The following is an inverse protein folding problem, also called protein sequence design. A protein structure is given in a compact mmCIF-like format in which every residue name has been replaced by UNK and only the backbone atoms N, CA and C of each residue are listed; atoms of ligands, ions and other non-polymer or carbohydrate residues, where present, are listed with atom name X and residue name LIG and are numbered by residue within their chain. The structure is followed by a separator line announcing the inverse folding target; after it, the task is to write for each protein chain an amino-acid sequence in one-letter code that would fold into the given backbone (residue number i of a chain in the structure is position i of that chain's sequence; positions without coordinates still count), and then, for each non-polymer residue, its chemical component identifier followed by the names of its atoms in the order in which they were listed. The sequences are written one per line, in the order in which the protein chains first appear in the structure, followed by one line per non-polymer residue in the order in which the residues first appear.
data_IF_679282178122
#
_entry.id   IF_679282178122
#
_cell.length_a   1.000
_cell.length_b   1.000
_cell.length_c   1.000
_cell.angle_alpha   90.00
_cell.angle_beta   90.00
_cell.angle_gamma   90.00
#
_symmetry.space_group_name_H-M   'P 1'
#
loop_
_entity.id
_entity.type
_entity.pdbx_description
1 polymer ?
#
# COMPACT_ATOMS: atom_id res chain seq x y z
N UNK A 1 2.59 -19.73 15.68
CA UNK A 1 2.64 -18.58 15.02
C UNK A 1 1.56 -18.21 14.38
N UNK A 2 1.64 -16.88 14.40
CA UNK A 2 0.13 -15.67 14.37
C UNK A 2 0.06 -15.73 12.35
N UNK A 3 0.32 -16.39 11.94
CA UNK A 3 0.60 -16.75 10.56
C UNK A 3 -0.14 -17.10 8.89
N UNK A 4 -1.63 -16.09 9.40
CA UNK A 4 -2.49 -16.05 8.52
C UNK A 4 -3.05 -14.60 8.07
N UNK A 5 -2.68 -13.89 8.28
CA UNK A 5 -3.19 -12.46 7.81
C UNK A 5 -2.15 -11.36 6.98
N UNK A 6 -1.64 -11.64 6.13
CA UNK A 6 -0.99 -9.92 5.62
C UNK A 6 -1.61 -9.00 5.58
N UNK A 7 -0.66 -7.96 6.21
CA UNK A 7 -1.40 -6.44 6.13
C UNK A 7 -0.56 -6.06 4.86
N UNK A 8 -1.46 -5.28 3.78
CA UNK A 8 -0.50 -4.35 2.42
C UNK A 8 -1.36 -3.22 2.96
N UNK A 9 -1.05 -2.35 2.66
CA UNK A 9 -1.26 -0.89 2.16
C UNK A 9 -0.49 -0.36 1.16
N UNK A 10 -0.94 1.29 0.75
CA UNK A 10 0.01 1.61 -0.77
C UNK A 10 1.12 3.15 0.16
N UNK A 11 1.72 3.71 -0.63
CA UNK A 11 2.93 4.64 -0.32
C UNK A 11 1.77 5.96 0.41
N UNK A 12 1.49 6.10 0.14
CA UNK A 12 0.44 7.51 0.21
C UNK A 12 0.02 7.02 2.23
N UNK A 13 0.06 5.78 3.11
CA UNK A 13 0.13 5.58 4.43
C UNK A 13 1.02 6.28 5.08
N UNK A 14 2.58 6.94 4.42
CA UNK A 14 3.50 7.95 4.57
C UNK A 14 4.12 6.90 6.15
N UNK A 15 4.09 5.88 6.15
CA UNK A 15 4.64 5.06 7.56
C UNK A 15 6.17 4.85 7.49
N UNK A 16 6.34 5.91 8.16
CA UNK A 16 8.28 5.91 8.68
C UNK A 16 8.87 4.21 8.33
N UNK A 17 9.61 3.54 7.55
CA UNK A 17 10.31 2.82 7.02
C UNK A 17 10.80 1.68 8.73
N UNK A 18 10.89 2.11 9.42
CA UNK A 18 11.10 1.32 10.47
C UNK A 18 9.50 0.57 11.34
N UNK A 19 8.89 1.41 10.82
CA UNK A 19 7.34 1.03 11.52
C UNK A 19 6.68 0.01 10.66
N UNK A 20 6.92 0.39 9.07
CA UNK A 20 6.80 -0.71 8.00
C UNK A 20 7.24 -1.74 8.20
N UNK A 21 8.42 -1.92 8.23
CA UNK A 21 9.35 -2.98 8.48
C UNK A 21 9.21 -3.74 10.48
N UNK A 22 8.60 -3.33 11.36
CA UNK A 22 8.83 -3.42 12.71
C UNK A 22 7.23 -4.32 12.48
N UNK A 23 5.77 -3.70 11.90
CA UNK A 23 4.96 -4.04 11.85
C UNK A 23 4.67 -4.99 10.70
N UNK A 24 6.01 -5.96 9.78
CA UNK A 24 5.69 -6.67 8.70
C UNK A 24 4.38 -6.67 7.81
N UNK A 25 4.86 -4.40 7.38
CA UNK A 25 3.79 -4.68 6.47
C UNK A 25 4.21 -4.49 4.66
N UNK A 26 3.28 -4.85 3.84
CA UNK A 26 3.52 -4.85 2.50
C UNK A 26 3.41 -3.37 1.42
N UNK A 27 4.21 -2.60 1.34
CA UNK A 27 3.70 -1.13 0.87
C UNK A 27 3.63 -1.33 -0.64
N UNK A 28 2.58 -1.11 -1.79
CA UNK A 28 2.49 -0.95 -2.65
C UNK A 28 2.96 0.63 -3.26
N UNK A 29 3.94 0.81 -3.96
CA UNK A 29 4.08 2.09 -3.81
C UNK A 29 3.49 2.35 -5.42
N UNK A 30 2.61 3.52 -4.87
CA UNK A 30 2.08 4.68 -6.34
C UNK A 30 3.36 4.81 -6.99
N UNK A 31 3.01 5.70 -8.66
CA UNK A 31 4.20 6.63 -9.51
C UNK A 31 3.79 8.26 -9.36
N UNK A 32 4.98 8.74 -8.93
CA UNK A 32 5.24 10.28 -9.42
C UNK A 32 5.59 10.39 -10.41
N UNK A 33 5.10 11.12 -11.34
CA UNK A 33 5.65 11.55 -12.40
C UNK A 33 6.44 12.86 -13.03
N UNK A 34 7.70 12.59 -12.92
CA UNK A 34 8.41 14.25 -13.14
C UNK A 34 9.33 14.34 -14.27
N UNK A 35 8.77 15.75 -14.82
CA UNK A 35 9.20 16.34 -16.48
C UNK A 35 8.41 14.70 -17.26
N UNK A 36 7.68 14.36 -17.21
CA UNK A 36 7.48 12.98 -17.70
C UNK A 36 7.72 11.67 -17.36
N UNK A 37 8.70 10.97 -16.59
CA UNK A 37 9.17 10.09 -16.10
C UNK A 37 8.62 9.61 -14.89
N UNK A 38 8.03 8.60 -15.19
CA UNK A 38 7.36 7.71 -14.05
C UNK A 38 8.59 7.15 -13.48
N UNK A 39 8.54 7.13 -11.93
CA UNK A 39 9.22 6.64 -10.73
C UNK A 39 8.26 6.28 -9.66
N UNK A 40 8.68 4.65 -9.10
CA UNK A 40 8.00 4.40 -8.10
C UNK A 40 8.06 5.45 -6.26
N UNK A 41 7.33 5.65 -5.58
CA UNK A 41 7.29 6.63 -4.80
C UNK A 41 8.06 5.94 -3.38
N UNK A 42 8.88 6.57 -3.07
CA UNK A 42 9.58 5.72 -1.98
C UNK A 42 11.01 4.57 -2.57
N UNK A 43 10.72 4.22 -3.74
CA UNK A 43 11.56 3.00 -4.27
C UNK A 43 12.87 4.06 -5.16
N UNK A 44 12.03 4.18 -6.32
CA UNK A 44 13.25 5.21 -7.41
C UNK A 44 12.93 6.55 -6.72
N UNK A 45 12.22 6.96 -6.42
CA UNK A 45 12.06 8.61 -5.88
C UNK A 45 11.83 8.83 -4.31
N UNK A 46 13.04 9.41 -3.90
CA UNK A 46 12.54 9.74 -2.19
C UNK A 46 12.67 11.06 -2.23
N UNK A 47 11.22 11.37 -1.02
CA UNK A 47 10.90 12.48 -0.60
C UNK A 47 11.69 13.73 -1.06
N UNK A 48 13.69 13.40 -0.55
CA UNK A 48 13.69 14.93 -0.77
C UNK A 48 14.29 15.19 -2.27
N UNK A 49 14.90 14.29 -3.18
CA UNK A 49 14.39 14.02 -4.85
C UNK A 49 12.99 14.90 -5.43
N UNK A 50 12.11 14.50 -4.92
CA UNK A 50 11.01 15.08 -5.07
C UNK A 50 10.44 16.48 -4.61
N UNK A 51 11.24 17.00 -3.77
CA UNK A 51 11.47 18.20 -2.85
C UNK A 51 12.13 18.93 -4.08
N UNK A 52 13.48 18.80 -4.27
CA UNK A 52 14.50 19.24 -5.13
C UNK A 52 13.78 19.23 -6.35
N UNK A 53 12.49 18.14 -7.10
CA UNK A 53 12.58 18.59 -8.66
C UNK A 53 10.85 19.42 -8.15
N UNK A 54 10.60 19.85 -7.47
CA UNK A 54 9.25 20.38 -7.34
C UNK A 54 9.97 22.34 -6.93
N UNK A 55 11.01 22.08 -6.31
CA UNK A 55 11.53 23.67 -5.64
C UNK A 55 12.25 23.79 -7.09
N UNK A 56 12.81 23.25 -8.43
CA UNK A 56 13.54 24.00 -9.49
C UNK A 56 12.32 24.03 -10.39
N UNK A 57 10.89 24.04 -10.40
CA UNK A 57 10.14 23.73 -10.56
C UNK A 57 9.24 23.02 -11.61
N UNK A 58 9.95 21.74 -11.81
CA UNK A 58 9.65 20.11 -12.39
C UNK A 58 8.40 20.23 -12.78
N UNK A 59 7.26 19.61 -13.81
CA UNK A 59 6.40 18.98 -13.59
C UNK A 59 6.21 17.65 -12.90
N UNK A 60 5.35 18.03 -11.96
CA UNK A 60 5.06 16.52 -11.40
C UNK A 60 3.51 16.17 -11.35
N UNK A 61 3.53 15.17 -11.58
CA UNK A 61 1.82 14.53 -11.25
C UNK A 61 2.37 13.00 -10.96
N UNK A 62 0.63 12.55 -10.28
CA UNK A 62 1.04 11.24 -9.52
C UNK A 62 -0.15 10.56 -10.25
N UNK A 63 0.44 9.02 -10.26
CA UNK A 63 -0.53 7.87 -10.84
C UNK A 63 -1.01 6.47 -9.87
N UNK A 64 -2.23 6.35 -9.46
CA UNK A 64 -2.36 5.09 -8.53
C UNK A 64 -1.68 4.12 -9.09
N UNK A 65 -1.17 2.66 -8.71
CA UNK A 65 -0.72 1.87 -8.90
C UNK A 65 -1.59 0.93 -9.84
N UNK A 66 -1.10 0.57 -10.89
CA UNK A 66 -2.16 -0.45 -11.84
C UNK A 66 -2.34 -1.98 -11.15
N UNK A 67 -3.64 -2.57 -10.89
CA UNK A 67 -4.12 -3.67 -10.57
C UNK A 67 -2.58 -4.72 -11.06
N UNK A 68 -1.71 -5.22 -11.75
CA UNK A 68 -1.18 -6.41 -11.95
C UNK A 68 -0.10 -5.69 -10.85
N UNK A 69 0.16 -4.36 -10.89
CA UNK A 69 1.22 -4.54 -9.37
C UNK A 69 0.90 -5.06 -7.87
N UNK A 70 -0.41 -4.48 -7.78
CA UNK A 70 -1.77 -5.27 -6.55
C UNK A 70 -1.42 -6.92 -6.27
N UNK A 71 -1.92 -7.43 -7.75
CA UNK A 71 -1.55 -8.78 -8.28
C UNK A 71 -0.43 -9.03 -7.69
N UNK A 72 0.83 -8.88 -8.34
CA UNK A 72 2.17 -8.56 -7.79
C UNK A 72 2.81 -9.36 -5.96
N UNK A 73 1.80 -8.47 -5.70
CA UNK A 73 2.53 -7.89 -4.03
C UNK A 73 1.12 -9.32 -3.19
N UNK A 74 0.15 -9.67 -4.14
CA UNK A 74 -0.85 -10.19 -3.20
C UNK A 74 -0.24 -11.86 -3.53
N UNK A 75 0.14 -12.10 -4.58
CA UNK A 75 0.53 -13.34 -4.85
C UNK A 75 2.27 -13.72 -4.08
N UNK A 76 3.38 -12.43 -4.38
CA UNK A 76 4.51 -12.38 -3.11
C UNK A 76 4.30 -12.74 -1.50
N UNK A 77 3.00 -12.20 -1.19
CA UNK A 77 2.91 -11.95 0.43
C UNK A 77 1.95 -14.06 0.19
N UNK A 78 1.44 -14.17 -0.42
CA UNK A 78 0.67 -15.67 -0.26
C UNK A 78 1.63 -16.69 -0.55
N UNK A 79 3.06 -16.77 -1.44
CA UNK A 79 3.81 -17.49 -1.62
C UNK A 79 4.65 -17.68 0.17
N UNK A 80 4.73 -16.39 0.31
CA UNK A 80 5.22 -16.69 2.07
C UNK A 80 4.63 -17.20 2.99
N UNK A 81 3.50 -17.31 2.66
CA UNK A 81 2.60 -18.45 4.03
C UNK A 81 1.23 -17.76 4.36
N UNK A 82 0.57 -16.48 3.96
CA UNK A 82 -0.54 -15.94 3.97
C UNK A 82 -1.56 -16.79 3.79
N UNK A 83 -2.76 -16.77 4.89
CA UNK A 83 -3.58 -17.28 4.21
C UNK A 83 -5.26 -16.86 3.83
N UNK A 84 -4.93 -15.06 4.13
CA UNK A 84 -5.63 -14.44 4.36
C UNK A 84 -4.67 -12.72 3.69
N UNK A 85 -5.30 -11.36 3.34
CA UNK A 85 -4.41 -10.91 3.43
C UNK A 85 -6.01 -9.24 3.49
N UNK A 86 -5.23 -8.76 4.31
CA UNK A 86 -5.91 -7.27 4.76
C UNK A 86 -5.21 -5.78 3.48
N UNK A 87 -5.79 -5.40 3.11
CA UNK A 87 -5.41 -4.33 1.92
C UNK A 87 -5.55 -2.69 2.36
N UNK A 88 -4.89 -2.32 3.18
CA UNK A 88 -6.10 -0.92 3.45
C UNK A 88 -5.39 0.18 2.67
N UNK A 89 -6.04 1.07 1.93
CA UNK A 89 -5.62 1.79 1.19
C UNK A 89 -6.51 3.49 1.23
N UNK A 90 -5.42 4.05 0.21
CA UNK A 90 -5.97 5.67 0.04
C UNK A 90 -7.40 5.67 0.06
N UNK A 91 -8.25 6.78 0.45
CA UNK A 91 -10.02 7.05 0.60
C UNK A 91 -9.76 7.01 -1.05
N UNK A 92 -11.06 6.39 -1.53
CA UNK A 92 -11.34 6.22 -2.55
C UNK A 92 -11.87 7.45 -3.79
N UNK A 93 -11.98 8.17 -2.80
CA UNK A 93 -12.36 9.65 -2.87
C UNK A 93 -11.16 10.55 -3.59
N UNK A 94 -10.11 9.67 -3.20
CA UNK A 94 -9.10 10.96 -3.90
C UNK A 94 -7.74 9.92 -4.94
N UNK A 95 -8.05 8.70 -4.95
CA UNK A 95 -7.49 8.13 -5.68
C UNK A 95 -8.48 6.55 -6.45
N UNK A 96 -7.82 6.49 -7.46
CA UNK A 96 -8.65 4.70 -7.99
C UNK A 96 -7.78 3.67 -7.41
N UNK A 97 -7.11 3.85 -6.54
CA UNK A 97 -6.12 2.97 -6.13
C UNK A 97 -6.97 1.49 -5.14
N UNK A 98 -7.94 2.07 -4.52
CA UNK A 98 -8.75 0.95 -3.74
C UNK A 98 -9.34 0.00 -4.73
N UNK A 99 -9.93 0.31 -6.24
CA UNK A 99 -10.56 -0.04 -7.09
C UNK A 99 -9.42 -1.41 -8.25
N UNK A 100 -8.24 -0.63 -7.89
CA UNK A 100 -6.91 -1.17 -8.31
C UNK A 100 -6.63 -2.53 -7.57
N UNK A 101 -6.69 -1.84 -6.60
CA UNK A 101 -6.74 -3.24 -5.45
C UNK A 101 -7.65 -4.55 -5.03
N UNK A 102 -9.09 -4.00 -5.15
CA UNK A 102 -10.15 -4.82 -5.64
C UNK A 102 -10.24 -5.55 -6.92
N UNK A 103 -9.49 -5.48 -7.87
CA UNK A 103 -9.52 -5.82 -9.32
C UNK A 103 -8.28 -7.05 -9.05
N UNK A 104 -7.22 -6.86 -8.42
CA UNK A 104 -6.33 -7.55 -8.42
C UNK A 104 -6.66 -8.66 -7.01
N UNK A 105 -7.63 -8.40 -6.07
CA UNK A 105 -7.99 -9.45 -5.19
C UNK A 105 -8.74 -10.39 -5.87
N UNK A 106 -9.21 -10.40 -7.23
CA UNK A 106 -10.40 -11.21 -7.51
C UNK A 106 -9.57 -12.29 -8.36
N UNK A 107 -8.11 -12.08 -8.05
CA UNK A 107 -7.26 -13.22 -8.68
C UNK A 107 -5.91 -13.55 -7.79
N UNK A 108 -6.36 -12.98 -6.41
CA UNK A 108 -5.16 -13.21 -5.24
C UNK A 108 -5.01 -14.49 -5.18
N UNK A 109 -5.79 -15.61 -5.43
CA UNK A 109 -5.22 -17.14 -4.82
C UNK A 109 -5.48 -17.41 -3.54
N UNK A 110 -5.82 -16.17 -2.45
CA UNK A 110 -6.35 -15.90 -1.04
C UNK A 110 -6.96 -15.00 -0.96
N UNK A 111 -8.06 -15.07 -0.26
CA UNK A 111 -9.26 -13.85 0.31
C UNK A 111 -8.27 -12.88 0.60
N UNK A 112 -8.30 -11.76 0.29
CA UNK A 112 -8.65 -10.48 0.19
C UNK A 112 -9.28 -9.52 0.52
N UNK A 113 -9.34 -8.57 1.84
CA UNK A 113 -9.93 -7.77 2.07
C UNK A 113 -9.37 -6.35 1.66
N UNK A 114 -10.24 -5.68 0.61
CA UNK A 114 -9.86 -4.21 0.76
C UNK A 114 -10.49 -3.47 1.15
N UNK A 115 -10.22 -2.48 1.88
CA UNK A 115 -10.23 -1.70 2.81
C UNK A 115 -10.28 -0.05 2.64
N UNK A 116 -11.06 0.35 1.78
CA UNK A 116 -11.19 1.98 2.03
C UNK A 116 -11.21 2.69 3.12
N UNK A 117 -10.04 2.98 3.26
CA UNK A 117 -9.46 3.62 4.43
C UNK A 117 -10.29 5.26 5.04
N UNK A 118 -10.78 5.93 3.67
CA UNK A 118 -11.17 7.24 3.70
C UNK A 118 -10.60 8.57 4.11
N UNK A 119 -9.35 8.21 4.28
CA UNK A 119 -8.42 8.88 4.62
C UNK A 119 -6.65 8.97 3.84
N UNK A 120 -5.91 9.64 4.15
CA UNK A 120 -4.51 9.50 3.77
C UNK A 120 -3.19 10.38 4.81
N UNK A 121 -2.28 9.78 4.27
CA UNK A 121 -0.95 10.27 5.35
C UNK A 121 -1.15 9.62 6.64
N UNK A 122 -0.35 9.81 7.50
CA UNK A 122 -0.17 8.81 8.87
C UNK A 122 -1.41 8.87 9.22
N UNK A 123 -2.89 9.19 8.99
CA UNK A 123 -4.18 8.75 9.37
C UNK A 123 -4.54 7.12 8.57
N UNK A 124 -4.01 7.08 7.30
CA UNK A 124 -4.02 5.74 6.74
C UNK A 124 -3.19 4.95 7.68
N UNK A 125 -1.17 5.51 7.72
CA UNK A 125 -0.71 4.64 8.55
C UNK A 125 -1.35 3.76 9.89
N UNK A 126 -2.02 4.90 10.58
CA UNK A 126 -2.42 4.47 11.58
C UNK A 126 -3.16 3.54 11.77
N UNK A 127 -4.16 3.17 10.67
CA UNK A 127 -4.78 2.34 10.44
C UNK A 127 -4.33 1.08 10.19
N UNK A 128 -3.70 1.21 8.92
CA UNK A 128 -2.52 0.23 8.77
C UNK A 128 -1.70 -0.59 10.05
N UNK A 129 -0.79 0.26 11.21
CA UNK A 129 -1.00 0.07 12.24
C UNK A 129 -1.26 -0.99 13.13
N UNK A 130 -2.37 -0.55 13.38
CA UNK A 130 -3.85 -1.31 13.98
C UNK A 130 -4.19 -2.33 13.42
N UNK A 131 -3.96 -2.06 11.90
CA UNK A 131 -4.64 -3.94 11.36
C UNK A 131 -3.52 -4.43 11.52
N UNK A 132 -1.93 -4.50 11.30
CA UNK A 132 -0.99 -4.99 12.40
C UNK A 132 -0.88 -5.55 13.43
N UNK A 133 -0.82 -4.75 14.36
CA UNK A 133 -1.53 -5.37 16.02
C UNK A 133 -2.62 -6.17 15.69
N UNK A 134 -3.83 -5.84 15.41
CA UNK A 134 -4.81 -7.02 15.32
C UNK A 134 -4.20 -8.32 14.96
N UNK A 135 -3.66 -8.31 13.72
CA UNK A 135 -3.15 -9.54 13.59
C UNK A 135 -2.14 -10.39 14.36
N UNK A 136 -1.16 -9.83 15.08
CA UNK A 136 -0.14 -10.14 15.98
C UNK A 136 -1.12 -11.00 17.07
N UNK A 137 -1.71 -10.33 17.63
CA UNK A 137 -2.94 -10.34 18.27
C UNK A 137 -3.76 -11.67 18.02
N UNK A 138 -3.52 -12.13 16.91
CA UNK A 138 -4.57 -13.12 16.34
C UNK A 138 -5.49 -14.02 15.71
N UNK A 139 -6.56 -11.98 15.36
CA UNK A 139 -7.49 -11.70 14.88
C UNK A 139 -7.24 -12.20 13.36
N UNK A 140 -8.61 -12.06 12.76
CA UNK A 140 -8.93 -12.68 11.56
C UNK A 140 -9.46 -11.16 10.71
N UNK A 141 -9.23 -11.21 9.54
CA UNK A 141 -10.09 -10.33 8.95
C UNK A 141 -11.44 -10.89 8.99
N UNK A 142 -12.40 -9.40 9.60
CA UNK A 142 -14.12 -9.03 9.62
C UNK A 142 -14.57 -9.55 8.35
N UNK A 143 -15.72 -9.76 8.30
CA UNK A 143 -16.33 -9.67 6.88
C UNK A 143 -17.38 -8.54 6.94
#
# INVERSE_FOLDING_TARGET
MAGRVAVVTDSTASMPAVLVEAADVVVVPLQVIVDGTPHQEGVDLSPAQLVSALRRGATVTTSQPGPETFARAYARVAARGAREIVSVHISADLSGTVTSAELAAQTAGVPVHVVDSRTVGMGLGLAVAAAAQHRDDGARAAR
#
